data_IF_255187851617
#
_entry.id   IF_255187851617
#
_cell.length_a   1.000
_cell.length_b   1.000
_cell.length_c   1.000
_cell.angle_alpha   90.00
_cell.angle_beta   90.00
_cell.angle_gamma   90.00
#
_symmetry.space_group_name_H-M   'P 1'
#
loop_
_entity.id
_entity.type
_entity.pdbx_description
1 polymer ?
#
# COMPACT_ATOMS: atom_id res chain seq x y z
N UNK A 1 10.69 1.35 -85.31
CA UNK A 1 11.37 -0.53 -85.07
C UNK A 1 11.54 -0.26 -83.72
N UNK A 2 11.55 -1.30 -82.81
CA UNK A 2 11.27 -1.99 -81.90
C UNK A 2 12.77 -1.42 -81.33
N UNK A 3 13.11 -1.02 -79.92
CA UNK A 3 13.63 -2.25 -78.75
C UNK A 3 13.79 -1.52 -77.38
N UNK A 4 13.50 -2.20 -76.12
CA UNK A 4 13.44 -1.96 -74.63
C UNK A 4 14.81 -2.38 -74.69
N UNK A 5 15.21 -1.82 -72.87
CA UNK A 5 15.96 -2.10 -72.21
C UNK A 5 17.45 -1.09 -72.01
N UNK A 6 17.42 -0.69 -70.82
CA UNK A 6 17.76 -0.88 -69.59
C UNK A 6 18.25 0.01 -68.54
N UNK A 7 17.97 -0.04 -67.17
CA UNK A 7 18.79 0.05 -66.02
C UNK A 7 17.77 1.00 -65.23
N UNK A 8 18.22 0.64 -63.63
CA UNK A 8 17.73 0.27 -62.99
C UNK A 8 16.98 1.91 -61.63
N UNK A 9 16.09 1.94 -61.26
CA UNK A 9 15.82 2.93 -59.97
C UNK A 9 16.56 2.61 -58.90
N UNK A 10 16.90 3.60 -57.79
CA UNK A 10 16.70 3.31 -56.56
C UNK A 10 16.78 4.44 -56.13
N UNK A 11 15.85 5.47 -55.45
CA UNK A 11 16.04 6.17 -54.03
C UNK A 11 16.09 5.35 -53.42
N UNK A 12 17.00 5.58 -52.12
CA UNK A 12 17.17 5.20 -50.65
C UNK A 12 17.76 6.09 -50.60
N UNK A 13 17.60 6.96 -49.51
CA UNK A 13 18.52 7.72 -48.35
C UNK A 13 18.73 6.95 -47.58
N UNK A 14 19.96 6.92 -47.35
CA UNK A 14 20.64 6.20 -46.29
C UNK A 14 20.91 6.94 -44.78
N UNK A 15 19.43 6.85 -44.28
CA UNK A 15 19.44 8.01 -43.26
C UNK A 15 20.34 6.80 -41.96
N UNK A 16 21.29 7.79 -41.60
CA UNK A 16 22.08 6.95 -40.58
C UNK A 16 21.15 6.03 -39.62
N UNK A 17 20.97 4.85 -38.55
CA UNK A 17 20.54 4.36 -37.67
C UNK A 17 21.12 4.91 -36.66
N UNK A 18 19.89 5.80 -36.43
CA UNK A 18 20.06 6.21 -34.48
C UNK A 18 20.04 4.62 -34.31
N UNK A 19 21.05 3.97 -33.35
CA UNK A 19 21.12 2.98 -32.40
C UNK A 19 20.19 3.21 -31.39
N UNK A 20 19.07 3.20 -31.05
CA UNK A 20 18.26 3.43 -29.94
C UNK A 20 18.60 2.14 -28.93
N UNK A 21 19.53 2.46 -27.91
CA UNK A 21 19.77 1.71 -26.90
C UNK A 21 18.71 1.70 -25.59
N UNK A 22 17.39 0.60 -26.02
CA UNK A 22 16.45 -0.01 -25.57
C UNK A 22 17.02 -0.15 -23.87
N UNK A 23 17.67 0.64 -22.95
CA UNK A 23 18.18 0.03 -21.73
C UNK A 23 16.82 -0.21 -21.09
N UNK A 24 16.39 -2.08 -20.99
CA UNK A 24 15.54 -2.43 -20.46
C UNK A 24 15.91 -2.64 -18.98
N UNK A 25 15.80 -1.62 -18.05
CA UNK A 25 15.71 -1.46 -16.54
C UNK A 25 15.39 -2.38 -15.72
N UNK A 26 15.50 -3.91 -16.19
CA UNK A 26 15.17 -5.07 -15.14
C UNK A 26 14.92 -3.95 -13.80
N UNK A 27 14.17 -3.56 -13.68
CA UNK A 27 13.51 -2.92 -12.38
C UNK A 27 12.59 -3.80 -11.58
N UNK A 28 13.63 -4.73 -11.24
CA UNK A 28 12.88 -5.77 -10.41
C UNK A 28 12.56 -4.96 -8.90
N UNK A 29 11.15 -4.41 -8.61
CA UNK A 29 10.37 -4.31 -7.78
C UNK A 29 10.18 -5.24 -7.23
N UNK A 30 11.37 -5.02 -6.29
CA UNK A 30 10.98 -6.13 -4.71
C UNK A 30 9.91 -5.22 -4.29
N UNK A 31 8.72 -5.98 -4.64
CA UNK A 31 7.42 -5.14 -3.52
C UNK A 31 7.77 -5.22 -2.41
N UNK A 32 7.66 -3.88 -1.83
CA UNK A 32 7.76 -4.37 0.19
C UNK A 32 7.05 -5.42 0.30
N UNK A 33 7.77 -6.49 0.74
CA UNK A 33 7.15 -7.45 1.64
C UNK A 33 5.90 -6.69 2.31
N UNK A 34 4.61 -7.17 1.86
CA UNK A 34 3.55 -6.75 2.78
C UNK A 34 3.53 -7.43 3.59
N UNK A 35 4.28 -6.89 4.98
CA UNK A 35 4.68 -7.38 6.32
C UNK A 35 3.00 -7.42 6.36
N UNK A 36 2.58 -8.91 6.67
CA UNK A 36 1.35 -9.38 7.15
C UNK A 36 1.14 -8.73 9.02
N UNK A 37 1.09 -7.71 8.91
CA UNK A 37 0.83 -6.86 10.04
C UNK A 37 0.20 -7.33 10.87
N UNK A 38 0.75 -8.28 11.85
CA UNK A 38 -0.34 -9.18 12.86
C UNK A 38 -0.59 -8.19 14.14
N UNK A 39 -2.13 -8.49 14.50
CA UNK A 39 -2.82 -7.70 15.54
C UNK A 39 -1.92 -7.23 16.51
N UNK A 40 -0.99 -7.75 17.20
CA UNK A 40 -0.05 -7.46 18.17
C UNK A 40 0.61 -6.34 17.56
N UNK A 41 1.47 -6.35 16.66
CA UNK A 41 1.90 -5.48 16.55
C UNK A 41 1.20 -3.88 16.37
N UNK A 42 0.13 -3.88 15.58
CA UNK A 42 -0.85 -2.98 15.80
C UNK A 42 -1.56 -2.18 16.98
N UNK A 43 -1.66 -3.40 18.02
CA UNK A 43 -2.10 -3.04 19.33
C UNK A 43 -1.22 -2.63 19.81
N UNK A 44 0.39 -2.96 19.84
CA UNK A 44 1.66 -2.24 20.62
C UNK A 44 1.79 -0.59 19.99
N UNK A 45 1.11 0.08 18.93
CA UNK A 45 1.91 1.10 17.89
C UNK A 45 0.21 1.86 18.49
N UNK A 46 -0.85 0.78 18.24
CA UNK A 46 -2.53 2.06 18.79
C UNK A 46 -2.30 1.96 20.08
N UNK A 47 -1.63 1.09 20.98
CA UNK A 47 -1.37 1.80 22.52
C UNK A 47 -0.53 2.96 22.98
N UNK A 48 0.75 3.05 22.03
CA UNK A 48 1.40 4.30 22.14
C UNK A 48 0.85 5.26 21.69
N UNK A 49 -0.03 5.16 20.50
CA UNK A 49 -0.43 6.22 20.30
C UNK A 49 -1.71 6.86 21.09
N UNK A 50 -3.00 5.82 21.77
CA UNK A 50 -3.57 6.29 22.55
C UNK A 50 -3.42 6.67 23.94
N UNK A 51 -2.29 6.10 24.39
CA UNK A 51 -1.82 6.41 25.46
C UNK A 51 -0.72 8.02 25.94
N UNK A 52 -0.11 7.84 24.52
CA UNK A 52 0.99 9.13 25.06
C UNK A 52 0.87 9.87 23.74
N UNK A 53 0.09 9.95 22.81
CA UNK A 53 -0.08 11.09 21.72
C UNK A 53 1.33 11.46 20.79
N UNK A 54 1.92 10.33 21.13
CA UNK A 54 3.03 10.71 19.59
C UNK A 54 2.76 9.91 18.25
N UNK A 55 2.49 11.39 17.49
CA UNK A 55 2.60 11.10 16.32
C UNK A 55 2.80 10.20 15.38
N UNK A 56 4.42 9.93 15.44
CA UNK A 56 4.85 8.75 14.48
C UNK A 56 4.08 7.30 14.91
N UNK A 57 3.91 6.81 16.27
CA UNK A 57 3.17 5.81 16.59
C UNK A 57 1.73 5.78 16.35
N UNK A 58 1.01 6.82 16.66
CA UNK A 58 -0.18 6.93 15.33
C UNK A 58 -0.38 6.84 14.12
N UNK A 59 1.21 7.20 13.35
CA UNK A 59 0.86 6.96 11.74
C UNK A 59 1.18 5.75 11.72
N UNK A 60 2.09 5.33 12.36
CA UNK A 60 2.28 3.65 12.26
C UNK A 60 0.72 2.20 12.40
N UNK A 61 0.37 3.33 13.70
CA UNK A 61 -1.13 2.36 14.12
C UNK A 61 -1.91 2.47 13.03
N UNK A 62 -1.91 3.34 12.51
CA UNK A 62 -2.84 3.61 11.12
C UNK A 62 -2.33 2.95 9.77
N UNK A 63 -1.17 2.93 9.22
CA UNK A 63 -1.21 1.76 8.38
C UNK A 63 -1.06 0.47 8.85
N UNK A 64 -0.90 0.12 9.90
CA UNK A 64 -0.89 -1.30 10.19
C UNK A 64 -2.61 -1.67 10.77
N UNK A 65 -3.35 -0.69 10.90
CA UNK A 65 -4.73 -0.73 11.16
C UNK A 65 -5.43 -1.03 9.43
N UNK A 66 -4.91 -0.38 8.40
CA UNK A 66 -5.66 -0.15 6.89
C UNK A 66 -5.04 -1.91 6.47
N UNK A 67 -3.50 -2.18 6.90
CA UNK A 67 -2.97 -3.76 6.31
C UNK A 67 -3.88 -4.94 6.85
N UNK A 68 -4.03 -4.47 8.12
CA UNK A 68 -4.86 -5.75 8.90
C UNK A 68 -6.85 -5.54 8.40
N UNK A 69 -7.36 -4.39 7.93
CA UNK A 69 -8.66 -4.05 7.53
C UNK A 69 -8.51 -4.60 5.69
N UNK A 70 -7.23 -4.09 5.16
CA UNK A 70 -7.60 -4.99 3.94
C UNK A 70 -7.68 -6.67 3.63
N UNK A 71 -6.77 -7.16 5.36
CA UNK A 71 -6.71 -8.86 5.19
C UNK A 71 -8.28 -9.21 6.01
N UNK A 72 -8.91 -8.27 6.15
CA UNK A 72 -10.47 -8.58 6.72
C UNK A 72 -10.94 -8.56 6.09
N UNK A 73 -10.95 -7.89 5.06
CA UNK A 73 -11.57 -7.38 3.80
C UNK A 73 -11.35 -8.88 2.71
N UNK A 74 -10.31 -9.33 2.23
CA UNK A 74 -9.98 -10.30 1.69
C UNK A 74 -10.51 -11.22 2.41
N UNK A 75 -9.99 -11.80 3.58
CA UNK A 75 -10.68 -12.88 4.54
C UNK A 75 -12.54 -12.73 4.90
N UNK A 76 -13.09 -12.09 4.00
CA UNK A 76 -14.56 -11.85 4.59
C UNK A 76 -15.02 -11.17 5.67
N UNK A 77 -13.80 -11.16 6.51
CA UNK A 77 -14.31 -10.93 8.28
C UNK A 77 -14.60 -9.12 8.39
N UNK A 78 -15.97 -9.28 8.11
CA UNK A 78 -16.28 -7.58 7.76
C UNK A 78 -16.89 -7.12 9.20
N UNK A 79 -16.88 -7.82 10.10
CA UNK A 79 -17.06 -8.09 11.45
C UNK A 79 -16.00 -7.27 11.86
N UNK A 80 -14.88 -7.70 12.30
CA UNK A 80 -12.80 -7.71 12.23
C UNK A 80 -12.87 -6.03 11.49
N UNK A 81 -12.98 -5.92 9.88
CA UNK A 81 -12.87 -4.60 9.00
C UNK A 81 -14.03 -3.34 9.65
N UNK A 82 -15.27 -3.48 10.39
CA UNK A 82 -15.53 -3.02 10.86
C UNK A 82 -14.96 -2.02 11.89
N UNK A 83 -14.65 -2.85 12.78
CA UNK A 83 -13.82 -2.38 14.22
C UNK A 83 -12.51 -2.04 14.52
N UNK A 84 -12.19 -2.19 13.02
CA UNK A 84 -10.35 -1.61 12.66
C UNK A 84 -10.39 -0.12 12.02
N UNK A 85 -11.63 -0.03 11.27
CA UNK A 85 -12.37 1.43 11.18
C UNK A 85 -12.81 2.32 12.15
N UNK A 86 -13.41 1.70 13.46
CA UNK A 86 -13.58 2.56 14.73
C UNK A 86 -12.45 2.92 14.95
N UNK A 87 -10.97 1.91 15.22
CA UNK A 87 -9.70 2.02 15.56
C UNK A 87 -9.08 3.34 15.01
N UNK A 88 -8.90 3.25 13.56
CA UNK A 88 -8.82 4.33 12.31
C UNK A 88 -9.23 5.41 12.99
N UNK A 89 -10.91 5.45 13.02
CA UNK A 89 -11.27 7.36 13.39
C UNK A 89 -10.55 7.25 14.54
N UNK A 90 -10.41 6.29 15.86
CA UNK A 90 -9.84 6.87 17.04
C UNK A 90 -8.82 7.17 17.23
N UNK A 91 -7.48 6.52 16.58
CA UNK A 91 -6.33 7.32 16.23
C UNK A 91 -6.13 8.56 15.68
N UNK A 92 -6.88 8.53 14.54
CA UNK A 92 -7.25 10.29 13.91
C UNK A 92 -7.89 11.50 14.90
N UNK A 93 -8.39 10.75 15.60
CA UNK A 93 -8.90 12.10 16.72
C UNK A 93 -7.84 12.13 17.70
N UNK A 94 -7.43 11.04 18.32
CA UNK A 94 -6.10 10.73 19.19
C UNK A 94 -4.97 12.04 18.86
N UNK A 95 -4.40 12.22 16.83
CA UNK A 95 -3.73 12.88 16.72
C UNK A 95 -4.35 14.12 16.71
N UNK A 96 -5.46 14.38 16.24
CA UNK A 96 -6.06 15.44 16.80
C UNK A 96 -6.15 16.27 17.92
N UNK A 97 -5.88 15.96 18.74
CA UNK A 97 -6.49 16.02 20.17
C UNK A 97 -7.72 16.22 20.67
N UNK A 98 -8.31 15.55 20.40
CA UNK A 98 -9.81 14.98 20.86
C UNK A 98 -10.15 13.46 20.85
N UNK A 99 -9.24 12.66 21.08
CA UNK A 99 -9.36 11.36 21.17
C UNK A 99 -10.29 11.44 22.19
N UNK A 100 -10.88 9.48 22.37
CA UNK A 100 -11.98 9.79 22.82
C UNK A 100 -10.89 8.80 24.49
N UNK A 101 -10.38 9.01 24.80
CA UNK A 101 -8.75 8.85 25.96
C UNK A 101 -9.36 6.95 26.31
N UNK A 102 -9.48 6.63 27.28
CA UNK A 102 -9.28 5.30 27.96
C UNK A 102 -10.85 4.46 27.32
N UNK A 103 -11.75 5.20 26.58
CA UNK A 103 -12.86 4.07 25.22
C UNK A 103 -12.19 3.81 24.39
N UNK A 104 -10.90 4.60 23.62
CA UNK A 104 -10.44 4.39 22.49
C UNK A 104 -9.86 2.75 22.90
N UNK A 105 -8.87 3.22 24.05
CA UNK A 105 -8.04 2.10 24.88
C UNK A 105 -8.60 0.71 24.95
N UNK A 106 -9.75 0.75 25.27
CA UNK A 106 -11.13 -0.28 25.63
C UNK A 106 -10.99 -1.02 24.39
N UNK A 107 -11.14 -0.44 23.48
CA UNK A 107 -11.87 -0.31 21.95
C UNK A 107 -10.56 -1.03 21.28
N UNK A 108 -9.38 -1.30 21.41
CA UNK A 108 -8.44 -2.25 21.21
C UNK A 108 -8.55 -3.53 21.46
N UNK A 109 -8.55 -3.77 22.59
CA UNK A 109 -8.75 -5.01 23.12
C UNK A 109 -10.59 -5.29 22.77
N UNK A 110 -11.24 -4.55 22.30
CA UNK A 110 -12.45 -5.46 22.23
C UNK A 110 -12.32 -5.61 20.65
N UNK A 111 -11.58 -5.02 19.61
CA UNK A 111 -11.13 -5.34 18.38
C UNK A 111 -10.22 -6.59 18.23
N UNK A 112 -9.24 -6.62 19.11
CA UNK A 112 -8.56 -8.09 18.89
C UNK A 112 -9.34 -9.14 19.56
N UNK A 113 -10.22 -8.89 20.24
CA UNK A 113 -11.13 -10.44 20.22
C UNK A 113 -12.08 -10.33 18.97
N UNK A 114 -12.71 -9.63 18.42
CA UNK A 114 -13.27 -9.70 16.89
C UNK A 114 -12.17 -9.78 15.70
N UNK A 115 -10.67 -9.30 15.91
CA UNK A 115 -10.07 -9.50 14.87
C UNK A 115 -9.05 -11.06 14.78
N UNK A 116 -9.57 -12.45 15.95
CA UNK A 116 -8.85 -13.06 16.70
C UNK A 116 -8.32 -13.95 15.18
N UNK A 117 -7.33 -14.37 15.17
CA UNK A 117 -6.77 -15.04 13.71
C UNK A 117 -6.10 -13.91 12.35
N UNK A 118 -6.23 -12.79 12.88
CA UNK A 118 -5.35 -11.74 11.88
C UNK A 118 -4.25 -11.35 12.44
#
# INVERSE_FOLDING_TARGET
MRHHLSKLPSDVVIGRPVTVATLLILSGALAPQAFASDFNAFQSSAMSCLQVGRLASCQTALIQAEALQRRASARNAFPCQTLLLGLQADLIMQQLGDGRGEKAVHDVATTGRGCAGL
#
